data_IF_982125964254
#
_entry.id   IF_982125964254
#
_cell.length_a   1.000
_cell.length_b   1.000
_cell.length_c   1.000
_cell.angle_alpha   90.00
_cell.angle_beta   90.00
_cell.angle_gamma   90.00
#
_symmetry.space_group_name_H-M   'P 1'
#
loop_
_entity.id
_entity.type
_entity.pdbx_description
1 polymer ?
#
# COMPACT_ATOMS: atom_id res chain seq x y z
N UNK A 1 4.59 -49.56 10.57
CA UNK A 1 3.51 -49.77 11.85
C UNK A 1 2.79 -49.24 12.43
N UNK A 2 2.00 -50.02 13.20
CA UNK A 2 0.79 -49.26 13.66
C UNK A 2 0.69 -49.41 15.05
N UNK A 3 0.56 -48.05 16.26
CA UNK A 3 -0.38 -48.47 16.75
C UNK A 3 -1.80 -47.37 17.29
N UNK A 4 -3.12 -47.66 17.06
CA UNK A 4 -3.47 -46.74 17.32
C UNK A 4 -4.09 -47.37 19.01
N UNK A 5 -4.37 -46.24 19.61
CA UNK A 5 -5.41 -46.81 21.26
C UNK A 5 -6.27 -46.24 21.30
N UNK A 6 -7.43 -47.17 21.45
CA UNK A 6 -9.04 -46.59 21.72
C UNK A 6 -9.13 -46.91 22.57
N UNK A 7 -9.30 -45.72 23.56
CA UNK A 7 -10.01 -46.34 24.92
C UNK A 7 -11.75 -45.63 25.35
N UNK A 8 -12.81 -46.51 25.20
CA UNK A 8 -14.39 -46.81 25.28
C UNK A 8 -14.60 -46.54 26.73
N UNK A 9 -15.70 -46.10 26.91
CA UNK A 9 -17.01 -46.42 27.75
C UNK A 9 -17.58 -45.31 28.31
N UNK A 10 -18.64 -45.12 27.86
CA UNK A 10 -20.09 -45.76 27.74
C UNK A 10 -20.60 -45.17 29.42
N UNK A 11 -21.72 -44.89 29.82
CA UNK A 11 -23.21 -45.05 30.49
C UNK A 11 -23.43 -43.54 30.76
N UNK A 12 -24.86 -42.74 30.51
CA UNK A 12 -26.11 -44.01 29.85
C UNK A 12 -27.49 -42.88 30.43
N UNK A 13 -28.44 -43.47 29.52
CA UNK A 13 -29.54 -42.85 29.48
C UNK A 13 -30.29 -42.03 30.81
N UNK A 14 -31.50 -40.97 31.06
CA UNK A 14 -32.89 -41.21 30.42
C UNK A 14 -32.82 -40.03 30.38
N UNK A 15 -34.05 -39.17 29.19
CA UNK A 15 -35.22 -39.86 28.41
C UNK A 15 -36.41 -38.99 29.27
N UNK A 16 -37.57 -38.05 27.79
CA UNK A 16 -38.77 -38.35 28.21
C UNK A 16 -39.05 -36.61 28.06
N UNK A 17 -39.40 -36.19 26.87
CA UNK A 17 -40.91 -35.96 25.93
C UNK A 17 -41.49 -35.19 26.50
N UNK A 18 -41.98 -34.13 25.78
CA UNK A 18 -42.84 -33.75 25.08
C UNK A 18 -43.08 -32.78 24.16
N UNK A 19 -44.09 -34.13 23.15
CA UNK A 19 -44.02 -33.68 21.64
C UNK A 19 -45.76 -32.54 21.70
N UNK A 20 -45.52 -31.71 20.80
CA UNK A 20 -46.47 -30.42 20.40
C UNK A 20 -46.41 -30.50 19.29
N UNK A 21 -46.87 -30.93 18.15
CA UNK A 21 -47.15 -31.03 16.22
C UNK A 21 -48.36 -30.09 16.84
N UNK A 22 -48.77 -29.07 16.47
CA UNK A 22 -50.10 -28.47 15.95
C UNK A 22 -49.65 -27.90 13.69
N UNK A 23 -50.51 -28.23 13.05
CA UNK A 23 -50.19 -27.92 11.76
C UNK A 23 -51.11 -26.08 11.29
N UNK A 24 -49.93 -25.89 10.27
CA UNK A 24 -51.00 -24.83 8.68
C UNK A 24 -50.61 -23.03 9.25
N UNK A 25 -50.62 -22.29 8.38
CA UNK A 25 -50.17 -23.02 6.34
C UNK A 25 -48.81 -21.82 6.35
N UNK A 26 -48.45 -22.01 4.72
CA UNK A 26 -47.34 -21.24 4.41
C UNK A 26 -47.56 -19.81 4.13
N UNK A 27 -46.08 -18.65 4.70
CA UNK A 27 -45.69 -17.71 4.54
C UNK A 27 -44.67 -17.91 4.12
N UNK A 28 -44.44 -16.73 2.66
CA UNK A 28 -43.06 -16.59 2.51
C UNK A 28 -42.21 -16.26 2.57
N UNK A 29 -40.90 -16.65 2.71
CA UNK A 29 -40.11 -16.09 3.12
C UNK A 29 -38.66 -16.95 2.52
N UNK A 30 -38.04 -16.69 1.45
CA UNK A 30 -36.81 -16.76 1.10
C UNK A 30 -35.53 -16.23 1.76
N UNK A 31 -35.22 -17.11 2.73
CA UNK A 31 -33.82 -16.82 3.47
C UNK A 31 -33.03 -16.88 2.61
N UNK A 32 -31.95 -15.73 2.42
CA UNK A 32 -30.50 -15.59 1.70
C UNK A 32 -29.51 -16.76 2.93
N UNK A 33 -29.05 -17.19 1.85
CA UNK A 33 -27.56 -17.68 2.08
C UNK A 33 -27.01 -17.83 0.83
N UNK A 34 -26.60 -17.00 0.53
CA UNK A 34 -25.56 -16.94 -0.48
C UNK A 34 -24.38 -16.06 0.43
N UNK A 35 -23.72 -17.09 0.99
CA UNK A 35 -22.09 -16.42 1.68
C UNK A 35 -21.15 -16.43 0.57
N UNK A 36 -21.22 -15.71 -0.71
CA UNK A 36 -20.36 -15.30 -1.55
C UNK A 36 -19.05 -14.49 -0.96
N UNK A 37 -18.09 -15.17 -0.34
CA UNK A 37 -17.06 -14.81 -0.04
C UNK A 37 -16.52 -14.57 -1.43
N UNK A 38 -16.79 -13.43 -2.58
CA UNK A 38 -15.27 -12.96 -3.48
C UNK A 38 -14.37 -12.25 -2.85
N UNK A 39 -13.74 -13.73 -3.10
CA UNK A 39 -11.67 -13.40 -3.04
C UNK A 39 -11.90 -12.09 -3.60
N UNK A 40 -11.29 -10.57 -3.63
CA UNK A 40 -10.94 -9.82 -4.57
C UNK A 40 -10.47 -10.67 -5.51
N UNK A 41 -10.69 -10.34 -6.91
CA UNK A 41 -10.42 -10.55 -8.01
C UNK A 41 -8.76 -10.08 -8.19
N UNK A 42 -7.63 -10.80 -7.96
CA UNK A 42 -6.30 -10.43 -8.16
C UNK A 42 -6.03 -10.42 -9.75
N UNK A 43 -5.09 -9.49 -10.45
CA UNK A 43 -4.81 -9.41 -11.66
C UNK A 43 -3.10 -9.91 -12.25
N UNK A 44 -2.59 -10.19 -12.63
CA UNK A 44 -1.17 -10.40 -12.55
C UNK A 44 -1.01 -9.17 -13.80
N UNK A 45 -0.13 -8.84 -13.25
CA UNK A 45 0.95 -7.40 -14.43
C UNK A 45 1.96 -8.29 -15.13
N UNK A 46 1.11 -8.32 -16.54
CA UNK A 46 2.04 -9.30 -17.72
C UNK A 46 3.13 -8.23 -18.09
N UNK A 47 3.20 -7.35 -18.23
CA UNK A 47 4.59 -6.70 -19.13
C UNK A 47 4.46 -5.48 -18.07
N UNK A 48 5.93 -5.88 -17.63
CA UNK A 48 6.88 -4.79 -17.19
C UNK A 48 8.23 -5.39 -17.06
N UNK A 49 8.99 -4.01 -17.01
CA UNK A 49 11.16 -4.23 -17.38
C UNK A 49 11.37 -3.91 -15.70
N UNK A 50 12.08 -4.11 -15.06
CA UNK A 50 12.78 -4.09 -13.97
C UNK A 50 14.69 -3.80 -14.44
N UNK A 51 15.02 -3.35 -13.72
CA UNK A 51 15.77 -2.50 -13.60
C UNK A 51 16.50 -2.33 -12.00
N UNK A 52 17.79 -3.27 -11.33
CA UNK A 52 18.21 -3.82 -10.61
C UNK A 52 19.44 -2.81 -10.00
N UNK A 53 19.12 -2.16 -9.11
CA UNK A 53 20.66 -1.08 -9.38
C UNK A 53 20.73 -0.03 -10.13
N UNK A 54 21.21 1.14 -9.69
CA UNK A 54 21.32 2.44 -10.19
C UNK A 54 22.53 1.97 -11.76
N UNK A 55 23.20 1.43 -11.75
CA UNK A 55 24.05 1.00 -12.58
C UNK A 55 23.29 0.33 -13.83
N UNK A 56 22.55 -0.71 -13.52
CA UNK A 56 21.33 -1.26 -14.33
C UNK A 56 20.54 -0.54 -15.33
N UNK A 57 20.15 1.17 -14.97
CA UNK A 57 19.21 1.76 -15.01
C UNK A 57 19.52 1.84 -16.53
N UNK A 58 18.43 2.57 -18.24
CA UNK A 58 18.36 2.66 -19.10
C UNK A 58 19.75 4.00 -19.22
N UNK A 59 20.41 3.81 -20.24
CA UNK A 59 21.65 5.15 -20.34
C UNK A 59 20.82 6.44 -21.07
N UNK A 60 19.46 6.24 -21.79
CA UNK A 60 18.52 6.95 -22.43
C UNK A 60 17.32 7.34 -21.62
N UNK A 61 17.53 7.39 -20.44
CA UNK A 61 16.57 7.66 -19.28
C UNK A 61 16.41 9.73 -19.79
N UNK A 62 15.43 9.95 -19.76
CA UNK A 62 15.36 11.63 -19.75
C UNK A 62 15.66 12.56 -18.44
N UNK A 63 16.92 13.22 -19.09
CA UNK A 63 17.60 14.03 -17.84
C UNK A 63 16.96 14.32 -16.71
N UNK A 64 15.57 14.70 -16.81
CA UNK A 64 15.01 15.29 -15.52
C UNK A 64 14.63 13.95 -14.49
N UNK A 65 14.72 12.45 -15.22
CA UNK A 65 14.09 11.37 -14.45
C UNK A 65 15.44 11.08 -13.87
N UNK A 66 16.96 11.23 -14.38
CA UNK A 66 17.99 11.01 -13.98
C UNK A 66 18.29 11.96 -12.44
N UNK A 67 18.06 13.31 -12.84
CA UNK A 67 18.62 14.16 -11.52
C UNK A 67 17.34 14.31 -10.83
N UNK A 68 16.49 13.82 -10.87
CA UNK A 68 15.37 13.09 -9.88
C UNK A 68 16.02 11.74 -9.33
N UNK A 69 16.03 10.82 -9.97
CA UNK A 69 16.23 9.48 -8.96
C UNK A 69 17.85 10.06 -8.18
N UNK A 70 18.66 10.68 -8.85
CA UNK A 70 20.02 11.51 -7.59
C UNK A 70 19.61 11.92 -6.80
N UNK A 71 18.47 12.86 -7.00
CA UNK A 71 18.25 13.50 -5.05
C UNK A 71 17.67 12.61 -4.38
N UNK A 72 16.94 11.80 -4.83
CA UNK A 72 15.62 10.99 -4.25
C UNK A 72 16.50 9.55 -3.40
N UNK A 73 17.35 8.99 -4.31
CA UNK A 73 18.11 7.73 -3.51
C UNK A 73 18.59 7.51 -2.27
N UNK A 74 18.88 8.74 -1.67
CA UNK A 74 19.13 8.70 -0.07
C UNK A 74 17.89 8.82 1.08
N UNK A 75 16.95 8.66 0.62
CA UNK A 75 15.60 8.89 1.09
C UNK A 75 15.32 7.19 0.64
N UNK A 76 14.69 6.76 1.60
CA UNK A 76 13.58 5.30 1.77
C UNK A 76 12.28 5.83 1.22
N UNK A 77 11.88 4.93 -0.02
CA UNK A 77 10.48 5.42 -0.58
C UNK A 77 10.45 5.14 -2.00
N UNK A 78 9.54 5.73 -2.25
CA UNK A 78 8.95 5.35 -3.81
C UNK A 78 8.62 6.74 -4.65
N UNK A 79 8.86 6.79 -5.86
CA UNK A 79 8.56 7.85 -6.64
C UNK A 79 7.72 7.04 -8.12
N UNK A 80 6.99 8.22 -8.64
CA UNK A 80 6.04 7.28 -9.42
C UNK A 80 6.73 8.84 -10.90
N UNK A 81 6.90 8.50 -11.99
CA UNK A 81 7.54 9.03 -12.89
C UNK A 81 6.29 9.28 -14.56
N UNK A 82 5.61 9.73 -14.09
CA UNK A 82 4.43 9.94 -14.54
C UNK A 82 4.41 9.94 -16.37
N UNK A 83 4.04 9.76 -17.61
CA UNK A 83 3.96 10.26 -18.77
C UNK A 83 4.26 11.39 -19.35
N UNK A 84 3.69 11.94 -18.73
CA UNK A 84 2.59 13.73 -19.01
C UNK A 84 3.87 15.04 -18.03
N UNK A 85 4.41 14.00 -17.58
CA UNK A 85 5.43 15.29 -16.53
C UNK A 85 6.89 15.02 -17.44
N UNK A 86 7.19 13.81 -17.29
CA UNK A 86 8.65 13.29 -17.35
C UNK A 86 8.97 12.69 -18.77
N UNK A 87 8.08 13.35 -19.84
CA UNK A 87 7.85 12.60 -21.39
C UNK A 87 8.70 10.83 -21.58
N UNK A 88 8.14 10.31 -20.90
CA UNK A 88 8.60 8.58 -21.03
C UNK A 88 8.23 8.16 -22.25
N UNK A 89 7.55 8.37 -23.15
CA UNK A 89 7.11 8.02 -24.59
C UNK A 89 5.71 7.21 -24.01
N UNK A 90 4.89 8.02 -23.12
CA UNK A 90 3.88 6.42 -22.89
C UNK A 90 3.50 5.56 -21.97
N UNK A 91 5.31 5.16 -21.14
CA UNK A 91 5.30 4.26 -20.12
C UNK A 91 5.77 5.14 -18.43
N UNK A 92 4.88 4.23 -17.36
CA UNK A 92 5.14 4.70 -16.20
C UNK A 92 6.50 4.02 -16.10
N UNK A 93 7.53 4.53 -14.93
CA UNK A 93 8.10 4.10 -14.14
C UNK A 93 8.40 4.79 -12.52
N UNK A 94 8.40 3.58 -11.85
CA UNK A 94 8.36 3.75 -10.61
C UNK A 94 9.66 3.38 -9.87
N UNK A 95 10.28 4.58 -9.59
CA UNK A 95 11.50 4.19 -8.44
C UNK A 95 11.54 3.63 -7.26
N UNK A 96 11.98 2.40 -6.73
CA UNK A 96 11.72 2.45 -4.91
C UNK A 96 13.17 2.15 -4.83
N UNK A 97 13.74 3.03 -3.43
CA UNK A 97 14.87 3.50 -3.14
C UNK A 97 14.15 2.92 -1.52
N UNK A 98 16.00 1.87 -0.96
CA UNK A 98 15.43 1.49 0.20
C UNK A 98 16.83 2.72 1.17
N UNK A 99 16.89 3.81 0.42
CA UNK A 99 17.61 5.01 1.13
C UNK A 99 19.25 4.16 1.07
N UNK A 100 20.04 5.90 1.66
CA UNK A 100 21.36 5.49 1.98
C UNK A 100 21.62 4.29 2.70
N UNK A 101 22.40 3.50 2.40
CA UNK A 101 23.27 2.33 3.39
C UNK A 101 24.98 2.56 3.60
N UNK A 102 24.96 2.19 5.12
CA UNK A 102 26.10 3.21 5.29
C UNK A 102 27.58 1.62 5.07
N UNK A 103 27.36 1.25 4.52
CA UNK A 103 28.18 -0.48 3.72
C UNK A 103 27.65 -0.69 2.57
N UNK A 104 28.22 -1.48 1.64
CA UNK A 104 28.23 -1.96 0.56
C UNK A 104 27.26 -3.60 1.21
N UNK A 105 26.67 -4.17 -0.09
CA UNK A 105 25.90 -5.60 0.22
C UNK A 105 24.28 -5.76 0.50
N UNK A 106 23.85 -4.55 0.43
CA UNK A 106 22.35 -4.37 0.32
C UNK A 106 21.74 -4.38 -0.96
N UNK A 107 20.63 -4.75 -1.08
CA UNK A 107 20.01 -5.04 -2.62
C UNK A 107 18.92 -4.75 -2.48
N UNK A 108 18.13 -4.15 -3.25
CA UNK A 108 16.88 -4.11 -2.91
C UNK A 108 15.72 -5.15 -4.66
N UNK A 109 14.83 -5.99 -4.65
CA UNK A 109 14.39 -7.08 -5.47
C UNK A 109 13.33 -6.94 -5.34
N UNK A 110 12.60 -7.20 -7.05
CA UNK A 110 11.61 -7.56 -7.21
C UNK A 110 10.83 -8.43 -6.51
N UNK A 111 9.47 -8.94 -5.72
CA UNK A 111 9.25 -10.13 -5.45
C UNK A 111 7.80 -10.72 -6.05
N UNK A 112 6.89 -9.69 -5.80
CA UNK A 112 5.55 -9.27 -6.69
C UNK A 112 4.86 -8.18 -7.08
N UNK A 113 4.54 -8.17 -8.31
CA UNK A 113 4.12 -7.10 -9.02
C UNK A 113 2.24 -7.59 -9.01
N UNK A 114 0.98 -7.30 -8.54
CA UNK A 114 0.13 -7.02 -8.88
C UNK A 114 -0.72 -6.46 -8.85
N UNK A 115 -2.27 -5.95 -9.65
CA UNK A 115 -3.14 -5.38 -8.99
C UNK A 115 -4.16 -6.07 -8.41
N UNK A 116 -4.68 -5.42 -7.42
CA UNK A 116 -5.99 -5.75 -6.78
C UNK A 116 -6.90 -4.73 -6.32
N UNK A 117 -8.32 -4.33 -6.34
CA UNK A 117 -8.83 -3.38 -6.51
C UNK A 117 -8.35 -2.04 -6.91
N UNK A 118 -8.03 -2.34 -8.04
CA UNK A 118 -7.37 -1.16 -9.04
C UNK A 118 -5.80 -0.39 -8.39
N UNK A 119 -5.56 -1.35 -7.38
CA UNK A 119 -4.39 -0.59 -6.37
C UNK A 119 -3.29 -1.56 -7.28
N UNK A 120 -2.46 -1.23 -7.73
CA UNK A 120 -0.77 -1.53 -8.09
C UNK A 120 -0.23 -2.17 -6.58
N UNK A 121 -0.37 -3.65 -6.35
CA UNK A 121 0.48 -3.91 -5.25
C UNK A 121 1.88 -4.24 -5.64
N UNK A 122 2.65 -3.55 -5.12
CA UNK A 122 4.23 -4.41 -5.82
C UNK A 122 4.62 -4.78 -4.08
N UNK A 123 5.51 -5.81 -4.08
CA UNK A 123 6.26 -6.04 -2.81
C UNK A 123 7.37 -6.68 -3.19
N UNK A 124 8.89 -6.38 -2.47
CA UNK A 124 9.64 -6.41 -2.73
C UNK A 124 10.52 -7.04 -1.27
N UNK A 125 12.15 -7.16 -1.81
CA UNK A 125 12.63 -7.76 -0.88
C UNK A 125 14.07 -6.89 -0.73
N UNK A 126 14.12 -6.25 0.54
CA UNK A 126 15.30 -5.68 0.23
C UNK A 126 16.38 -6.72 1.45
N UNK A 127 17.17 -6.90 0.58
CA UNK A 127 18.63 -7.85 1.77
C UNK A 127 19.51 -6.85 1.90
N UNK A 128 19.81 -7.58 3.42
CA UNK A 128 20.99 -7.09 4.32
C UNK A 128 22.30 -7.80 3.81
N UNK A 129 23.54 -7.06 3.95
CA UNK A 129 24.43 -8.02 3.72
C UNK A 129 24.74 -9.23 4.82
N UNK A 130 25.19 -10.51 4.45
CA UNK A 130 25.25 -11.46 5.56
C UNK A 130 26.12 -11.18 6.77
N UNK A 131 26.25 -11.13 7.98
CA UNK A 131 26.98 -10.78 9.21
C UNK A 131 28.46 -11.65 9.23
N UNK A 132 28.37 -12.59 7.89
CA UNK A 132 30.14 -13.45 8.09
C UNK A 132 30.52 -13.08 6.48
N UNK A 133 30.01 -11.85 6.01
CA UNK A 133 31.09 -11.17 5.00
C UNK A 133 31.57 -10.40 5.13
N UNK A 134 32.91 -10.03 4.76
CA UNK A 134 33.43 -8.71 4.83
C UNK A 134 32.86 -7.82 3.75
N UNK A 135 32.21 -6.66 4.34
CA UNK A 135 31.56 -5.66 3.22
C UNK A 135 32.18 -4.41 3.20
N UNK A 136 32.39 -4.05 2.13
CA UNK A 136 33.08 -2.47 2.06
C UNK A 136 32.53 -1.09 2.36
N UNK A 137 33.27 -0.59 3.49
CA UNK A 137 32.51 0.62 4.28
C UNK A 137 32.42 1.85 2.99
N UNK A 138 31.77 1.42 2.24
CA UNK A 138 31.30 2.58 1.22
C UNK A 138 29.97 2.75 1.45
N UNK A 139 29.51 4.31 1.12
CA UNK A 139 27.54 4.45 1.13
C UNK A 139 27.34 4.04 -0.32
N UNK A 140 26.18 3.17 -0.06
CA UNK A 140 25.46 2.57 -1.13
C UNK A 140 24.10 3.00 -0.86
N UNK A 141 23.56 3.30 -2.57
CA UNK A 141 21.75 3.56 -2.53
C UNK A 141 21.27 2.13 -3.08
N UNK A 142 20.52 1.21 -2.21
CA UNK A 142 20.06 0.28 -3.24
C UNK A 142 18.63 0.56 -3.60
N UNK A 143 18.65 0.49 -4.66
CA UNK A 143 17.26 0.97 -5.88
C UNK A 143 16.85 0.16 -6.71
N UNK A 144 15.57 0.40 -7.56
CA UNK A 144 15.32 0.01 -8.46
C UNK A 144 14.49 0.99 -9.27
N UNK A 145 14.01 0.51 -10.67
CA UNK A 145 13.20 1.15 -11.39
C UNK A 145 12.83 -0.04 -12.16
N UNK A 146 11.08 0.47 -12.10
CA UNK A 146 10.26 -0.62 -12.60
C UNK A 146 9.36 0.47 -13.94
N UNK A 147 9.41 -0.54 -15.02
CA UNK A 147 8.94 0.13 -16.20
C UNK A 147 7.12 -0.59 -16.81
N UNK A 148 6.23 0.21 -16.54
CA UNK A 148 4.87 -0.71 -16.89
C UNK A 148 4.26 0.22 -17.94
N UNK A 149 3.34 -0.33 -19.15
CA UNK A 149 3.17 0.23 -19.88
C UNK A 149 1.51 0.66 -19.74
N UNK A 150 0.71 0.40 -18.72
CA UNK A 150 -0.41 0.71 -18.28
C UNK A 150 -0.13 1.95 -17.43
N UNK A 151 -1.42 2.75 -17.12
CA UNK A 151 -1.69 3.60 -16.44
C UNK A 151 -2.53 3.00 -14.14
N UNK A 152 -1.45 3.30 -14.01
CA UNK A 152 -2.31 3.26 -12.52
C UNK A 152 -2.59 4.69 -11.67
N UNK A 153 -3.15 4.53 -11.00
CA UNK A 153 -3.74 5.70 -10.18
C UNK A 153 -3.40 5.57 -8.95
N UNK A 154 -3.63 4.07 -8.04
CA UNK A 154 -3.09 3.35 -7.00
C UNK A 154 -2.04 2.57 -6.85
N UNK A 155 -1.42 2.80 -5.91
CA UNK A 155 0.15 2.74 -5.85
C UNK A 155 0.09 1.45 -3.92
N UNK A 156 0.37 0.71 -4.20
CA UNK A 156 1.17 -0.07 -2.57
C UNK A 156 1.42 -0.38 -2.86
N UNK A 157 3.05 -0.06 -2.29
CA UNK A 157 4.19 -0.80 -2.23
C UNK A 157 4.97 -1.16 -0.85
N UNK A 158 5.25 -2.47 -0.31
CA UNK A 158 5.83 -2.92 0.78
C UNK A 158 7.18 -3.89 0.86
N UNK A 159 8.06 -4.26 1.57
CA UNK A 159 8.91 -5.07 1.25
C UNK A 159 7.94 -6.35 2.29
N UNK A 160 8.94 -7.52 1.87
CA UNK A 160 8.39 -8.48 2.43
C UNK A 160 7.80 -8.91 4.28
N UNK A 161 8.71 -7.87 5.10
CA UNK A 161 8.21 -7.66 5.83
C UNK A 161 6.98 -7.06 6.41
N UNK A 162 6.46 -6.40 5.53
CA UNK A 162 5.02 -5.41 5.41
C UNK A 162 5.22 -3.91 5.77
N UNK A 163 6.63 -3.98 5.98
CA UNK A 163 6.85 -2.54 5.48
C UNK A 163 6.28 -1.73 4.51
N UNK A 164 5.84 -0.48 4.66
CA UNK A 164 5.52 0.04 3.47
C UNK A 164 6.59 1.02 3.00
N UNK A 165 6.68 1.28 1.86
CA UNK A 165 7.17 2.61 1.21
C UNK A 165 6.53 3.94 1.29
N UNK A 166 7.03 4.73 1.54
CA UNK A 166 6.30 6.04 1.44
C UNK A 166 6.59 7.00 -0.01
N UNK A 167 5.58 7.79 -0.79
CA UNK A 167 5.99 8.47 -1.69
C UNK A 167 7.00 9.62 -1.11
N UNK A 168 8.10 9.51 -1.96
CA UNK A 168 8.89 10.73 -2.08
C UNK A 168 9.00 11.56 -2.80
N UNK A 169 9.12 12.89 -2.24
CA UNK A 169 9.80 14.44 -3.81
C UNK A 169 10.74 14.86 -3.18
N UNK A 170 11.31 15.21 -4.36
CA UNK A 170 12.38 15.94 -4.77
C UNK A 170 12.63 17.26 -4.29
N UNK A 171 11.49 18.13 -3.45
CA UNK A 171 11.35 19.02 -2.83
C UNK A 171 12.03 18.72 -1.51
N UNK A 172 11.33 17.52 -0.60
CA UNK A 172 11.32 17.34 0.33
C UNK A 172 13.42 16.75 0.39
N UNK A 173 13.59 16.74 -0.34
CA UNK A 173 15.64 16.86 -0.17
C UNK A 173 16.12 17.75 -0.07
N UNK A 174 15.60 19.17 -0.38
CA UNK A 174 16.70 20.42 -0.76
C UNK A 174 15.82 21.13 1.12
N UNK A 175 15.73 20.98 2.15
CA UNK A 175 15.82 20.97 3.30
C UNK A 175 16.73 20.10 4.46
N UNK A 176 17.22 18.85 3.57
CA UNK A 176 17.48 17.83 4.75
C UNK A 176 19.38 17.50 4.82
N UNK A 177 20.02 19.19 4.63
CA UNK A 177 21.79 19.43 4.94
C UNK A 177 21.71 19.40 5.98
N UNK A 178 21.00 19.19 7.49
CA UNK A 178 21.37 19.33 8.97
C UNK A 178 20.82 17.94 9.18
N UNK A 179 21.16 16.98 9.85
CA UNK A 179 20.78 16.19 10.91
C UNK A 179 19.81 15.68 11.56
N UNK A 180 18.87 15.89 11.27
CA UNK A 180 17.86 15.96 11.40
C UNK A 180 17.09 14.10 12.01
N UNK A 181 17.12 13.79 12.89
CA UNK A 181 16.40 12.11 12.61
C UNK A 181 14.75 12.04 11.89
N UNK A 182 15.11 10.78 11.12
CA UNK A 182 13.99 10.87 10.17
C UNK A 182 13.00 10.05 11.27
N UNK A 183 12.36 10.95 11.26
CA UNK A 183 10.44 11.08 11.44
C UNK A 183 9.89 9.73 11.04
N UNK A 184 9.86 8.61 11.23
CA UNK A 184 9.47 7.95 10.48
C UNK A 184 7.77 8.09 10.48
N UNK A 185 6.94 7.84 8.86
CA UNK A 185 6.10 8.80 8.83
C UNK A 185 5.24 7.19 8.71
N UNK A 186 3.68 7.69 9.92
CA UNK A 186 2.92 6.26 10.27
C UNK A 186 1.92 6.32 9.32
N UNK A 187 1.69 5.68 7.83
CA UNK A 187 -0.17 5.24 7.51
C UNK A 187 -0.92 4.81 7.94
N UNK A 188 -1.68 5.59 8.40
CA UNK A 188 -3.06 4.89 8.85
C UNK A 188 -3.96 4.82 7.74
N UNK A 189 -5.15 3.98 7.43
CA UNK A 189 -6.34 3.82 6.98
C UNK A 189 -7.84 3.97 8.37
N UNK A 190 -8.39 4.96 7.79
CA UNK A 190 -9.32 5.18 8.18
C UNK A 190 -10.65 4.83 7.40
N UNK A 191 -11.85 4.73 7.89
CA UNK A 191 -13.20 4.94 7.27
C UNK A 191 -14.05 6.01 7.93
N UNK A 192 -14.35 6.79 7.04
CA UNK A 192 -15.46 7.81 7.77
C UNK A 192 -16.51 8.44 6.68
N UNK A 193 -17.18 9.41 7.00
CA UNK A 193 -17.98 10.29 5.88
C UNK A 193 -17.70 11.54 5.77
N UNK A 194 -17.51 11.72 4.35
CA UNK A 194 -16.68 12.72 3.90
C UNK A 194 -18.04 14.19 3.97
N UNK A 195 -17.78 15.00 5.34
CA UNK A 195 -18.92 16.26 5.63
C UNK A 195 -18.59 17.37 4.51
N UNK A 196 -17.44 17.03 3.98
CA UNK A 196 -17.75 18.88 3.54
C UNK A 196 -15.97 18.91 2.96
N UNK A 197 -15.73 20.18 2.10
CA UNK A 197 -14.71 20.65 1.50
C UNK A 197 -14.75 21.60 2.43
N UNK A 198 -13.44 22.24 2.90
CA UNK A 198 -13.39 23.37 3.97
C UNK A 198 -11.90 24.39 2.74
N UNK A 199 -11.51 23.92 2.15
CA UNK A 199 -10.97 24.98 0.82
C UNK A 199 -10.01 23.73 -0.18
N UNK A 200 -9.89 24.42 -1.19
CA UNK A 200 -9.65 23.36 -2.10
C UNK A 200 -8.25 22.20 -1.95
N UNK A 201 -7.69 22.11 -0.65
CA UNK A 201 -6.75 21.48 -0.72
C UNK A 201 -7.48 20.35 0.74
N UNK A 202 -7.88 20.80 1.23
CA UNK A 202 -8.63 20.23 2.89
C UNK A 202 -10.39 19.86 2.70
N UNK A 203 -10.32 18.55 3.15
CA UNK A 203 -11.61 18.40 3.52
C UNK A 203 -11.98 17.75 5.06
N UNK A 204 -12.96 17.76 5.22
CA UNK A 204 -13.67 17.09 6.97
C UNK A 204 -14.54 16.27 6.85
N UNK A 205 -13.62 15.21 7.47
CA UNK A 205 -14.24 13.48 7.44
C UNK A 205 -14.87 13.45 8.68
N UNK A 206 -15.54 12.89 8.98
CA UNK A 206 -16.20 12.31 10.40
C UNK A 206 -16.10 10.85 10.51
N UNK A 207 -15.35 10.48 11.71
CA UNK A 207 -14.59 9.42 12.12
C UNK A 207 -15.40 9.03 13.76
N UNK A 208 -16.18 8.02 13.52
CA UNK A 208 -16.35 7.42 14.78
C UNK A 208 -17.29 8.78 15.38
N UNK A 209 -18.09 9.71 14.71
CA UNK A 209 -19.24 10.56 15.23
C UNK A 209 -17.95 12.07 15.78
N UNK A 210 -17.16 12.17 15.00
CA UNK A 210 -16.20 13.12 15.69
C UNK A 210 -15.15 13.65 14.37
N UNK A 211 -16.24 15.38 13.98
CA UNK A 211 -15.55 15.60 12.47
C UNK A 211 -14.04 16.21 12.64
N UNK A 212 -13.22 15.16 11.85
CA UNK A 212 -11.85 15.41 11.40
C UNK A 212 -11.53 16.14 10.07
N UNK A 213 -10.38 17.36 10.54
CA UNK A 213 -10.08 18.05 9.29
C UNK A 213 -8.77 17.22 8.39
N UNK A 214 -8.14 17.24 7.17
CA UNK A 214 -7.64 16.69 6.22
C UNK A 214 -6.92 17.40 5.35
N UNK A 215 -5.82 17.79 5.18
CA UNK A 215 -5.27 18.22 4.24
C UNK A 215 -5.18 17.45 3.09
N UNK A 216 -5.59 17.39 1.65
CA UNK A 216 -5.25 16.56 0.47
C UNK A 216 -3.68 16.65 -0.42
N UNK A 217 -3.27 15.55 -0.36
CA UNK A 217 -1.70 15.37 -1.00
C UNK A 217 -1.75 15.79 -2.66
N UNK A 218 -2.87 15.73 -2.86
CA UNK A 218 -2.89 16.27 -4.29
C UNK A 218 -4.96 17.22 -3.85
N UNK A 219 -4.80 18.14 -4.86
CA UNK A 219 -6.31 18.71 -4.87
C UNK A 219 -7.13 18.06 -5.56
N UNK A 220 -6.89 17.16 -6.30
CA UNK A 220 -7.79 16.56 -7.17
C UNK A 220 -8.50 14.82 -6.31
N UNK A 221 -7.82 15.05 -5.55
CA UNK A 221 -8.14 13.51 -4.68
C UNK A 221 -9.69 13.52 -4.44
N UNK A 222 -10.50 14.60 -3.69
CA UNK A 222 -12.18 14.68 -3.72
C UNK A 222 -12.49 14.92 -4.43
N UNK A 223 -12.38 15.56 -5.76
CA UNK A 223 -12.60 16.29 -6.50
C UNK A 223 -14.29 15.53 -7.58
N UNK A 224 -14.26 14.21 -7.27
CA UNK A 224 -15.53 13.24 -7.74
C UNK A 224 -16.38 12.88 -6.45
N UNK A 225 -15.73 13.34 -5.17
CA UNK A 225 -16.64 12.76 -4.35
C UNK A 225 -17.21 13.86 -3.36
N UNK A 226 -18.46 13.74 -2.80
CA UNK A 226 -19.92 14.73 -2.17
C UNK A 226 -20.01 14.62 -0.80
N UNK A 227 -20.32 15.20 -0.48
CA UNK A 227 -20.81 15.63 0.80
C UNK A 227 -21.68 14.34 1.31
N UNK A 228 -21.72 13.66 2.34
CA UNK A 228 -21.98 12.61 2.75
C UNK A 228 -21.83 11.12 2.30
N UNK A 229 -20.43 11.30 1.45
CA UNK A 229 -20.43 9.94 0.96
C UNK A 229 -19.17 9.60 2.00
N UNK A 230 -19.86 7.69 2.23
CA UNK A 230 -19.00 7.00 3.21
C UNK A 230 -17.43 6.95 1.81
N UNK A 231 -16.37 6.86 2.92
CA UNK A 231 -14.79 6.80 2.39
C UNK A 231 -13.99 5.97 2.79
N UNK A 232 -13.12 5.42 2.29
CA UNK A 232 -12.14 4.43 2.64
C UNK A 232 -10.86 5.37 2.70
N UNK A 233 -9.99 6.17 3.46
CA UNK A 233 -8.79 6.72 2.82
C UNK A 233 -7.59 6.22 3.58
N UNK A 234 -6.07 7.09 3.37
CA UNK A 234 -5.32 6.78 3.69
C UNK A 234 -4.55 7.84 3.90
N UNK A 235 -3.89 7.94 5.51
CA UNK A 235 -3.58 9.40 5.75
C UNK A 235 -2.35 9.30 6.54
N UNK A 236 -1.46 9.96 6.85
CA UNK A 236 -0.53 10.58 7.96
C UNK A 236 -0.51 11.76 8.51
N UNK A 237 0.11 11.44 9.70
CA UNK A 237 0.64 12.97 10.40
C UNK A 237 1.87 13.78 10.27
N UNK A 238 1.66 14.92 9.93
CA UNK A 238 3.22 14.99 8.98
C UNK A 238 4.32 15.96 10.60
N UNK A 239 5.30 16.29 10.13
CA UNK A 239 6.23 17.23 11.61
C UNK A 239 5.21 18.22 12.37
N UNK A 240 4.19 18.99 11.56
CA UNK A 240 3.81 20.47 12.39
C UNK A 240 2.35 19.12 12.59
N UNK A 241 2.07 18.06 12.91
CA UNK A 241 0.70 17.92 13.61
C UNK A 241 -0.32 18.00 12.43
N UNK A 242 -0.51 17.60 10.93
CA UNK A 242 -1.69 17.98 10.03
C UNK A 242 -1.65 16.67 9.64
N UNK A 243 -2.96 16.09 9.63
CA UNK A 243 -2.70 15.02 8.62
C UNK A 243 -3.33 15.04 7.28
N UNK A 244 -2.54 14.03 6.72
CA UNK A 244 -2.20 14.74 5.35
C UNK A 244 -3.22 13.08 4.47
N UNK A 245 -4.28 13.34 3.69
CA UNK A 245 -5.13 12.12 3.07
C UNK A 245 -3.92 12.18 1.92
N UNK A 246 -3.38 10.64 1.65
CA UNK A 246 -2.65 10.42 0.40
C UNK A 246 -3.48 9.72 -0.40
N UNK A 247 -4.81 8.77 0.19
CA UNK A 247 -5.45 8.07 -0.84
C UNK A 247 -6.76 8.54 0.31
N UNK A 248 -8.22 8.53 -1.06
CA UNK A 248 -9.25 8.74 -0.42
C UNK A 248 -10.29 8.41 -1.71
N UNK A 249 -10.94 7.38 -1.61
CA UNK A 249 -11.79 6.33 -2.40
C UNK A 249 -13.41 6.55 -1.47
N UNK A 250 -14.89 6.08 -2.04
CA UNK A 250 -15.56 5.93 -1.98
C UNK A 250 -15.90 4.38 -1.20
N UNK A 251 -16.31 4.43 -0.49
CA UNK A 251 -17.20 3.01 0.54
C UNK A 251 -18.03 2.35 -0.35
N UNK A 252 -17.84 1.09 -1.33
CA UNK A 252 -18.89 0.59 -1.56
C UNK A 252 -19.77 -0.50 -1.03
#
# INVERSE_FOLDING_TARGET
MKKIIIILATFLATLLLLAGCNPSPPENSQSESEKGSSEPETKIVEEYEVWENEGAFPEELPVQMQDTIQSLKKQRGYFIFSPQEFQTGGDLFIFISSGEKRTGGYSILLEKIEVQKDTLNITVEEKKPSQEKAVLQVLTYPSMLIKLKDAYEFFSIKNTAGEAFLPISPEDTATRDHGASEKEIVLHSAEGTLTGRIDSNSVEIEINGEPLAFYLSEQTLADSLTDGEKVIFYYYEDEYGRLIINKIEKDN
#
